data_IF_251188304924
#
_entry.id   IF_251188304924
#
_cell.length_a   1.000
_cell.length_b   1.000
_cell.length_c   1.000
_cell.angle_alpha   90.00
_cell.angle_beta   90.00
_cell.angle_gamma   90.00
#
_symmetry.space_group_name_H-M   'P 1'
#
loop_
_entity.id
_entity.type
_entity.pdbx_description
1 polymer ?
#
# COMPACT_ATOMS: atom_id res chain seq x y z
N UNK A 1 -3.29 9.83 45.06
CA UNK A 1 -5.02 10.81 45.31
C UNK A 1 -5.08 12.11 45.68
N UNK A 2 -4.11 12.83 45.13
CA UNK A 2 -3.40 14.53 45.44
C UNK A 2 -3.85 14.93 43.90
N UNK A 3 -3.58 14.61 43.13
CA UNK A 3 -3.46 15.02 41.84
C UNK A 3 -5.18 14.92 41.31
N UNK A 4 -5.93 14.10 41.61
CA UNK A 4 -7.71 14.19 41.14
C UNK A 4 -7.99 14.85 41.98
N UNK A 5 -7.84 15.45 42.83
CA UNK A 5 -8.66 16.77 43.69
C UNK A 5 -8.53 18.08 42.63
N UNK A 6 -7.15 18.23 42.00
CA UNK A 6 -7.30 19.69 41.54
C UNK A 6 -7.78 19.42 40.20
N UNK A 7 -8.18 18.34 39.58
CA UNK A 7 -8.64 18.40 38.26
C UNK A 7 -10.09 18.40 38.19
N UNK A 8 -11.01 18.68 39.66
CA UNK A 8 -12.33 18.84 39.93
C UNK A 8 -12.60 19.93 40.34
N UNK A 9 -11.67 20.88 41.01
CA UNK A 9 -11.75 22.27 40.85
C UNK A 9 -11.60 23.02 39.85
N UNK A 10 -11.20 23.09 38.98
CA UNK A 10 -10.90 23.54 38.11
C UNK A 10 -12.14 23.89 36.80
N UNK A 11 -13.20 23.22 36.81
CA UNK A 11 -14.10 23.35 36.33
C UNK A 11 -15.75 23.94 36.90
N UNK A 12 -14.91 24.07 38.25
CA UNK A 12 -16.18 24.53 39.26
C UNK A 12 -16.44 26.09 39.48
N UNK A 13 -14.80 26.41 39.31
CA UNK A 13 -14.19 27.58 39.54
C UNK A 13 -14.60 28.36 38.45
N UNK A 14 -15.12 28.35 37.15
CA UNK A 14 -14.74 28.75 35.51
C UNK A 14 -16.59 28.79 35.83
N UNK A 15 -17.52 28.34 35.97
CA UNK A 15 -18.84 28.42 36.45
C UNK A 15 -18.91 29.15 37.28
N UNK A 16 -18.19 30.26 38.48
CA UNK A 16 -18.93 31.11 38.96
C UNK A 16 -18.22 32.41 38.43
N UNK A 17 -18.07 32.49 37.25
CA UNK A 17 -17.73 33.87 36.18
C UNK A 17 -19.05 33.76 35.45
N UNK A 18 -20.18 33.61 35.92
CA UNK A 18 -21.42 33.69 35.44
C UNK A 18 -21.04 35.24 34.93
N UNK A 19 -21.60 35.75 33.79
CA UNK A 19 -21.86 37.15 33.40
C UNK A 19 -22.57 37.67 34.05
N UNK A 20 -22.44 38.58 34.83
CA UNK A 20 -23.28 40.10 35.05
C UNK A 20 -24.10 40.27 33.95
N UNK A 21 -25.24 40.35 33.77
CA UNK A 21 -26.25 40.52 32.66
C UNK A 21 -25.42 42.08 32.26
N UNK A 22 -24.91 41.35 31.02
CA UNK A 22 -25.01 42.74 30.08
C UNK A 22 -26.33 43.65 29.52
N UNK A 23 -26.79 44.69 29.94
CA UNK A 23 -28.12 45.21 29.28
C UNK A 23 -27.53 45.37 27.30
N UNK A 24 -27.99 44.60 26.93
CA UNK A 24 -27.95 44.64 25.02
C UNK A 24 -28.48 46.31 25.23
N UNK A 25 -27.40 47.64 25.25
CA UNK A 25 -28.07 48.78 24.25
C UNK A 25 -28.41 47.98 22.79
N UNK A 26 -29.19 48.30 21.93
CA UNK A 26 -29.69 48.32 20.80
C UNK A 26 -28.19 49.40 20.13
N UNK A 27 -27.81 48.38 19.56
CA UNK A 27 -26.68 48.91 18.61
C UNK A 27 -26.97 49.22 17.25
N UNK A 28 -27.23 50.93 17.07
CA UNK A 28 -27.74 51.42 16.19
C UNK A 28 -26.51 51.61 15.02
N UNK A 29 -27.39 51.49 13.79
CA UNK A 29 -26.22 51.24 12.38
C UNK A 29 -25.69 52.54 12.30
N UNK A 30 -25.78 53.52 13.07
CA UNK A 30 -24.29 54.83 12.96
C UNK A 30 -23.78 54.58 13.83
N UNK A 31 -23.72 53.57 15.50
CA UNK A 31 -22.56 53.06 16.39
C UNK A 31 -21.33 52.38 15.56
N UNK A 32 -21.69 51.80 14.05
CA UNK A 32 -20.52 51.01 12.87
C UNK A 32 -19.64 52.40 12.67
N UNK A 33 -18.01 52.09 13.90
CA UNK A 33 -17.52 52.87 13.30
C UNK A 33 -16.29 52.15 12.46
N UNK A 34 -16.42 51.82 11.33
CA UNK A 34 -15.98 50.80 10.55
C UNK A 34 -14.81 51.06 10.29
N UNK A 35 -13.88 52.09 10.49
CA UNK A 35 -12.44 51.93 10.78
C UNK A 35 -12.05 51.07 12.10
N UNK A 36 -12.44 51.32 13.28
CA UNK A 36 -11.95 50.43 14.26
C UNK A 36 -12.72 49.07 13.99
N UNK A 37 -13.46 48.76 13.25
CA UNK A 37 -13.88 47.11 13.00
C UNK A 37 -12.74 46.99 11.97
N UNK A 38 -12.42 47.87 11.03
CA UNK A 38 -11.34 46.95 9.97
C UNK A 38 -10.26 47.17 10.93
N UNK A 39 -9.61 48.14 11.78
CA UNK A 39 -8.54 47.93 12.88
C UNK A 39 -8.37 46.94 13.76
N UNK A 40 -9.23 46.66 14.23
CA UNK A 40 -9.89 44.93 15.12
C UNK A 40 -9.70 43.54 14.05
N UNK A 41 -9.73 43.85 12.68
CA UNK A 41 -10.06 42.31 11.78
C UNK A 41 -8.53 42.49 11.58
N UNK A 42 -8.02 43.74 11.35
CA UNK A 42 -6.24 44.04 10.71
C UNK A 42 -5.49 42.99 11.41
N UNK A 43 -5.78 43.78 13.24
CA UNK A 43 -5.05 43.06 14.02
C UNK A 43 -5.49 41.65 14.11
N UNK A 44 -6.71 41.27 14.17
CA UNK A 44 -6.97 39.68 13.74
C UNK A 44 -6.56 38.61 13.32
N UNK A 45 -6.56 39.53 11.40
CA UNK A 45 -5.16 38.75 10.83
C UNK A 45 -3.79 38.96 11.15
N UNK A 46 -3.48 40.00 11.47
CA UNK A 46 -2.15 40.05 11.68
C UNK A 46 -1.57 38.66 12.53
N UNK A 47 -2.66 38.89 13.78
CA UNK A 47 -2.64 37.75 14.62
C UNK A 47 -2.29 36.05 14.31
N UNK A 48 -3.51 35.79 13.35
CA UNK A 48 -3.61 34.77 12.72
C UNK A 48 -2.45 34.17 11.62
N UNK A 49 -1.90 35.61 10.83
CA UNK A 49 -0.59 35.48 10.57
C UNK A 49 0.58 34.99 10.75
N UNK A 50 0.48 35.64 12.12
CA UNK A 50 2.21 35.79 13.06
C UNK A 50 2.17 34.19 13.36
N UNK A 51 0.44 33.54 14.11
CA UNK A 51 0.59 31.98 14.57
C UNK A 51 0.64 31.25 13.12
N UNK A 52 0.16 31.43 12.17
CA UNK A 52 0.44 30.44 10.85
C UNK A 52 2.24 30.23 10.52
N UNK A 53 2.94 31.44 10.43
CA UNK A 53 3.72 31.46 10.42
C UNK A 53 5.23 31.07 11.74
N UNK A 54 4.61 30.99 12.69
CA UNK A 54 5.21 30.35 13.77
C UNK A 54 4.68 28.84 13.62
N UNK A 55 3.36 28.42 13.24
CA UNK A 55 3.20 27.26 12.68
C UNK A 55 4.20 26.44 11.41
N UNK A 56 4.66 27.57 10.63
CA UNK A 56 5.01 26.82 9.73
C UNK A 56 6.63 26.94 9.81
N UNK A 57 7.17 27.93 10.59
CA UNK A 57 8.64 27.36 11.40
C UNK A 57 8.52 26.49 12.21
N UNK A 58 7.79 26.20 13.03
CA UNK A 58 7.59 24.51 13.68
C UNK A 58 7.23 23.08 13.09
N UNK A 59 6.60 23.57 11.84
CA UNK A 59 6.52 22.57 10.96
C UNK A 59 7.75 21.66 10.38
N UNK A 60 7.46 20.11 10.30
CA UNK A 60 8.60 19.62 9.50
C UNK A 60 9.37 20.34 8.42
N UNK A 61 8.21 20.60 7.45
CA UNK A 61 8.29 20.99 5.99
C UNK A 61 7.10 21.83 5.37
N UNK A 62 7.49 22.91 4.63
CA UNK A 62 6.47 23.15 3.77
C UNK A 62 6.17 22.53 2.90
N UNK A 63 7.24 21.75 2.45
CA UNK A 63 7.34 20.83 0.93
C UNK A 63 7.06 19.38 1.38
N UNK A 64 7.26 19.09 3.29
CA UNK A 64 7.44 17.44 3.01
C UNK A 64 6.26 17.23 3.79
N UNK A 65 5.16 16.11 3.50
CA UNK A 65 4.30 15.47 4.18
C UNK A 65 4.58 14.16 4.89
N UNK A 66 4.36 13.79 5.85
CA UNK A 66 4.46 12.55 6.70
C UNK A 66 3.11 11.85 6.63
N UNK A 67 2.94 10.48 6.36
CA UNK A 67 1.60 9.85 6.33
C UNK A 67 2.35 8.29 7.17
N UNK A 68 1.35 7.85 8.52
CA UNK A 68 1.37 6.86 8.88
C UNK A 68 0.64 5.94 9.10
N UNK A 69 0.90 5.17 8.67
CA UNK A 69 -0.26 3.62 8.57
C UNK A 69 0.30 2.62 10.05
N UNK A 70 -0.56 1.51 10.53
CA UNK A 70 -0.01 0.79 11.57
C UNK A 70 -1.24 -0.42 11.43
N UNK A 71 -0.87 -1.48 11.34
CA UNK A 71 -2.06 -2.58 11.28
C UNK A 71 -1.74 -3.56 12.51
N UNK A 72 -2.74 -3.78 13.18
CA UNK A 72 -2.87 -4.59 14.07
C UNK A 72 -3.89 -5.85 13.95
N UNK A 73 -3.13 -7.13 13.65
CA UNK A 73 -3.83 -8.48 13.48
C UNK A 73 -4.04 -9.39 14.41
N UNK A 74 -5.28 -9.51 14.67
CA UNK A 74 -5.25 -11.10 15.86
C UNK A 74 -6.00 -12.20 14.79
N UNK A 75 -5.45 -13.39 14.86
CA UNK A 75 -5.87 -14.76 13.99
C UNK A 75 -5.45 -15.57 14.57
N UNK A 76 -6.15 -17.01 14.00
CA UNK A 76 -5.60 -18.22 14.38
C UNK A 76 -5.33 -18.77 13.29
N UNK A 77 -4.23 -19.81 13.21
CA UNK A 77 -4.97 -20.61 11.46
C UNK A 77 -4.38 -22.02 11.77
N UNK A 78 -5.38 -23.09 11.30
CA UNK A 78 -5.52 -24.60 11.82
C UNK A 78 -4.31 -25.18 10.02
N UNK A 79 -4.08 -25.89 10.40
CA UNK A 79 -2.84 -27.40 9.82
C UNK A 79 -1.65 -26.41 9.67
N UNK A 80 -1.37 -25.64 10.48
CA UNK A 80 -0.05 -24.84 10.52
C UNK A 80 1.27 -25.24 11.04
N UNK A 81 1.12 -26.47 11.57
CA UNK A 81 1.67 -27.54 11.92
C UNK A 81 1.82 -27.56 13.80
N UNK A 82 2.37 -28.53 14.55
CA UNK A 82 2.24 -28.68 15.73
C UNK A 82 3.12 -27.69 16.68
N UNK A 83 2.07 -27.10 17.33
CA UNK A 83 2.82 -25.92 18.07
C UNK A 83 2.51 -24.08 17.55
N UNK A 84 1.91 -24.15 16.27
CA UNK A 84 1.55 -23.01 15.77
C UNK A 84 0.26 -23.12 15.55
N UNK A 85 -1.03 -23.61 16.32
CA UNK A 85 -2.41 -23.51 16.19
C UNK A 85 -2.94 -22.67 16.66
N UNK A 86 -1.62 -21.50 17.66
CA UNK A 86 -2.65 -21.06 18.77
C UNK A 86 -3.03 -19.19 18.11
N UNK A 87 -3.79 -18.50 18.76
CA UNK A 87 -4.43 -17.01 18.30
C UNK A 87 -2.79 -16.87 18.36
N UNK A 88 -2.23 -16.01 17.76
CA UNK A 88 -1.65 -14.40 17.23
C UNK A 88 -1.93 -13.04 17.23
N UNK A 89 -1.35 -12.42 17.86
CA UNK A 89 -1.58 -10.78 17.66
C UNK A 89 -0.19 -10.08 17.28
N UNK A 90 -0.31 -9.82 16.19
CA UNK A 90 1.07 -9.32 15.61
C UNK A 90 0.74 -7.84 14.98
N UNK A 91 1.33 -6.98 14.63
CA UNK A 91 1.32 -5.50 14.32
C UNK A 91 2.83 -5.07 13.48
N UNK A 92 1.76 -4.45 12.66
CA UNK A 92 2.87 -3.26 11.76
C UNK A 92 2.91 -2.03 11.78
N UNK A 93 4.40 -1.17 11.80
CA UNK A 93 4.01 0.32 11.31
C UNK A 93 4.84 0.67 10.56
N UNK A 94 4.24 1.82 9.53
CA UNK A 94 5.25 2.51 8.42
C UNK A 94 4.65 3.84 8.27
N UNK A 95 5.84 4.65 7.74
CA UNK A 95 6.01 5.97 7.37
C UNK A 95 6.87 5.92 6.09
N UNK A 96 5.52 7.01 5.64
CA UNK A 96 6.11 7.52 4.64
C UNK A 96 6.45 9.07 4.56
N UNK A 97 7.44 9.33 4.04
CA UNK A 97 8.11 11.15 4.11
C UNK A 97 7.87 11.14 2.71
N UNK A 98 7.09 12.29 2.19
CA UNK A 98 6.75 12.59 0.55
C UNK A 98 7.09 14.39 0.63
N UNK A 99 8.35 14.58 -0.18
CA UNK A 99 9.06 15.94 -0.64
C UNK A 99 8.80 16.12 -1.78
N UNK A 100 8.00 17.63 -2.48
CA UNK A 100 8.03 17.94 -3.33
C UNK A 100 8.77 18.92 -3.26
N UNK A 101 9.96 19.34 -4.24
CA UNK A 101 10.49 20.35 -4.98
C UNK A 101 10.19 21.15 -6.23
N UNK A 102 9.02 20.83 -7.16
CA UNK A 102 8.66 21.55 -7.94
C UNK A 102 7.27 22.00 -7.99
N UNK A 103 6.56 20.51 -6.97
CA UNK A 103 5.18 21.40 -7.37
C UNK A 103 4.14 20.00 -7.48
N UNK A 104 4.94 19.33 -8.46
CA UNK A 104 4.77 18.01 -9.63
C UNK A 104 6.27 17.11 -9.34
N UNK A 105 6.74 16.99 -8.62
CA UNK A 105 7.61 16.32 -8.26
C UNK A 105 7.22 15.00 -6.81
N UNK A 106 8.11 14.00 -6.09
CA UNK A 106 7.28 13.86 -5.06
C UNK A 106 8.78 12.67 -5.04
N UNK A 107 9.46 12.85 -4.16
CA UNK A 107 10.78 12.36 -3.26
C UNK A 107 10.29 11.48 -2.26
N UNK A 108 9.99 10.05 -2.26
CA UNK A 108 9.49 9.48 -1.34
C UNK A 108 10.47 8.52 -0.43
N UNK A 109 10.57 8.75 1.04
CA UNK A 109 11.25 7.39 2.16
C UNK A 109 10.11 6.67 2.83
N UNK A 110 9.74 5.38 2.62
CA UNK A 110 9.39 4.84 3.36
C UNK A 110 10.12 4.06 4.42
N UNK A 111 9.83 3.97 5.40
CA UNK A 111 10.37 3.31 6.94
C UNK A 111 9.43 2.45 7.46
N UNK A 112 9.50 1.36 8.11
CA UNK A 112 8.82 0.12 8.38
C UNK A 112 9.59 -0.69 9.42
N UNK A 113 8.58 -1.29 10.30
CA UNK A 113 8.94 -2.05 11.48
C UNK A 113 7.93 -2.77 11.95
N UNK A 114 7.85 -4.26 12.16
CA UNK A 114 6.94 -4.80 13.06
C UNK A 114 7.40 -5.93 13.29
N UNK A 115 6.53 -6.81 14.26
CA UNK A 115 6.99 -8.18 15.06
C UNK A 115 6.09 -9.46 14.48
N UNK A 116 5.96 -9.43 13.01
CA UNK A 116 5.30 -10.62 12.53
C UNK A 116 6.54 -12.05 12.37
N UNK A 117 6.21 -12.69 12.76
CA UNK A 117 6.75 -14.27 12.69
C UNK A 117 6.73 -14.81 11.40
N UNK A 118 8.24 -14.44 10.57
CA UNK A 118 8.48 -14.74 9.82
C UNK A 118 8.05 -16.00 8.71
N UNK A 119 7.56 -16.81 9.14
CA UNK A 119 7.04 -18.50 8.91
C UNK A 119 5.18 -18.98 8.88
N UNK A 120 4.83 -18.57 10.05
CA UNK A 120 3.55 -19.00 10.47
C UNK A 120 2.61 -18.35 11.23
N UNK A 121 1.20 -18.49 10.85
CA UNK A 121 0.59 -17.26 11.87
C UNK A 121 -0.28 -16.54 10.81
N UNK A 122 -0.92 -15.76 11.86
CA UNK A 122 -2.06 -15.04 10.45
C UNK A 122 -1.59 -13.96 10.45
N UNK A 123 -0.41 -13.51 10.50
CA UNK A 123 0.88 -12.03 9.65
C UNK A 123 1.50 -12.88 8.64
N UNK A 124 1.66 -14.29 8.31
CA UNK A 124 2.56 -14.62 7.20
C UNK A 124 1.59 -14.32 6.00
N UNK A 125 0.37 -15.21 6.53
CA UNK A 125 -0.07 -14.64 4.75
C UNK A 125 -1.04 -13.47 4.65
N UNK A 126 -0.53 -12.67 5.46
CA UNK A 126 -0.74 -10.64 5.24
C UNK A 126 0.41 -10.05 4.49
N UNK A 127 1.68 -11.09 4.54
CA UNK A 127 3.07 -10.35 4.14
C UNK A 127 2.73 -8.97 5.41
N UNK A 128 3.08 -9.25 6.25
CA UNK A 128 3.32 -7.85 7.16
C UNK A 128 4.77 -8.47 7.92
N UNK A 129 5.01 -6.89 8.06
CA UNK A 129 6.72 -6.63 8.40
C UNK A 129 7.35 -7.45 9.56
N UNK A 130 8.25 -8.31 9.17
CA UNK A 130 8.81 -9.52 10.25
C UNK A 130 10.08 -8.75 10.92
N UNK A 131 10.53 -7.20 11.08
CA UNK A 131 11.35 -6.78 11.19
C UNK A 131 12.17 -6.98 12.90
N UNK A 132 11.49 -7.93 13.63
CA UNK A 132 11.72 -8.01 14.96
C UNK A 132 11.72 -6.77 15.72
N UNK A 133 11.08 -5.69 15.55
CA UNK A 133 10.63 -4.57 16.29
C UNK A 133 11.82 -3.33 16.16
N UNK A 134 12.45 -3.68 14.89
CA UNK A 134 13.64 -2.58 14.27
C UNK A 134 13.06 -1.76 12.77
N UNK A 135 13.01 -0.58 13.43
CA UNK A 135 12.89 0.17 12.55
C UNK A 135 14.08 -0.03 11.24
N UNK A 136 13.55 0.08 9.85
CA UNK A 136 14.25 -0.50 8.60
C UNK A 136 13.69 0.55 7.79
N UNK A 137 14.75 1.23 6.60
CA UNK A 137 14.59 1.80 5.77
C UNK A 137 14.05 0.87 4.35
N UNK A 138 12.85 1.38 4.19
CA UNK A 138 12.24 0.32 3.02
C UNK A 138 12.51 0.45 1.32
N UNK A 139 12.38 1.81 1.30
CA UNK A 139 12.63 2.32 -0.11
C UNK A 139 12.81 3.66 0.04
N UNK A 140 13.13 4.25 -1.06
CA UNK A 140 13.90 5.21 -1.49
C UNK A 140 13.58 5.85 -2.83
N UNK A 141 12.65 6.66 -3.64
CA UNK A 141 11.82 6.88 -4.70
C UNK A 141 12.40 8.22 -4.94
N UNK A 142 12.12 8.39 -6.32
CA UNK A 142 12.11 10.03 -6.74
C UNK A 142 11.51 9.84 -8.15
N UNK A 143 10.07 10.36 -8.18
CA UNK A 143 9.07 10.14 -9.32
C UNK A 143 9.03 11.83 -10.15
N UNK A 144 8.81 12.15 -11.23
CA UNK A 144 8.99 13.47 -11.62
C UNK A 144 8.13 13.59 -13.09
N UNK A 145 7.76 13.95 -13.50
CA UNK A 145 6.90 14.45 -14.75
C UNK A 145 7.97 14.74 -15.54
N UNK A 146 7.50 14.18 -17.12
CA UNK A 146 8.54 14.53 -17.93
C UNK A 146 8.04 15.22 -19.05
N UNK A 147 7.13 16.33 -19.05
CA UNK A 147 5.75 17.21 -19.54
C UNK A 147 4.56 16.42 -19.31
N UNK A 148 3.77 16.88 -20.14
CA UNK A 148 2.35 16.26 -19.60
C UNK A 148 1.99 15.34 -20.03
N UNK A 149 2.67 14.00 -20.23
CA UNK A 149 1.95 12.55 -20.39
C UNK A 149 3.07 11.46 -19.76
N UNK A 150 4.20 11.84 -19.85
CA UNK A 150 5.58 11.00 -19.53
C UNK A 150 5.48 11.35 -17.89
N UNK A 151 6.07 10.16 -16.79
CA UNK A 151 5.95 10.02 -15.35
C UNK A 151 7.45 9.16 -15.36
N UNK A 152 8.16 9.35 -14.75
CA UNK A 152 9.67 8.75 -14.92
C UNK A 152 9.80 9.01 -13.63
N UNK A 153 10.67 7.50 -12.76
CA UNK A 153 10.83 6.82 -11.80
C UNK A 153 12.25 6.67 -11.66
N UNK A 154 13.02 6.80 -9.93
CA UNK A 154 13.92 6.23 -9.90
C UNK A 154 14.35 5.61 -8.62
N UNK A 155 15.02 4.82 -7.83
CA UNK A 155 14.98 4.82 -6.86
C UNK A 155 15.86 3.56 -6.44
N UNK A 156 15.71 3.42 -5.46
CA UNK A 156 16.26 1.85 -4.17
C UNK A 156 15.28 1.26 -3.66
N UNK A 157 15.59 0.05 -3.96
CA UNK A 157 14.81 -0.91 -2.63
C UNK A 157 13.02 -0.78 -3.41
N UNK A 158 12.65 -0.74 -5.10
CA UNK A 158 11.28 -0.74 -5.56
C UNK A 158 11.66 -1.44 -6.96
N UNK A 159 10.53 -1.69 -7.51
CA UNK A 159 10.02 -2.72 -8.24
C UNK A 159 10.20 -2.01 -10.41
N UNK A 160 10.42 -2.92 -10.84
CA UNK A 160 9.89 -2.25 -12.35
C UNK A 160 9.18 -1.89 -12.81
N UNK A 161 7.67 -2.92 -12.06
CA UNK A 161 6.31 -2.79 -12.18
C UNK A 161 5.66 -1.30 -11.33
N UNK A 162 6.27 -0.52 -10.23
CA UNK A 162 5.84 0.72 -9.57
C UNK A 162 5.33 1.78 -10.64
N UNK A 163 5.51 1.99 -11.79
CA UNK A 163 4.89 2.88 -12.41
C UNK A 163 3.72 1.85 -13.59
N UNK A 164 3.44 1.02 -12.75
CA UNK A 164 2.51 -0.06 -14.23
C UNK A 164 1.07 0.42 -13.87
N UNK A 165 0.02 0.56 -14.90
CA UNK A 165 -1.34 0.74 -14.86
C UNK A 165 -1.98 -1.15 -15.14
N UNK A 166 -1.68 -1.51 -13.93
CA UNK A 166 -2.25 -2.75 -13.93
C UNK A 166 -3.79 -3.41 -13.71
N UNK A 167 -4.61 -3.70 -14.69
CA UNK A 167 -6.02 -3.98 -14.90
C UNK A 167 -6.79 -4.70 -13.57
N UNK A 168 -6.90 -4.91 -12.27
CA UNK A 168 -7.53 -5.20 -11.02
C UNK A 168 -7.76 -4.32 -10.49
N UNK A 169 -9.27 -4.74 -9.95
CA UNK A 169 -10.04 -3.98 -8.95
C UNK A 169 -9.88 -4.60 -7.95
N UNK A 170 -9.49 -5.95 -7.68
CA UNK A 170 -10.04 -6.84 -6.88
C UNK A 170 -9.35 -6.51 -5.50
N UNK A 171 -9.99 -6.25 -4.36
CA UNK A 171 -9.58 -6.04 -2.85
C UNK A 171 -9.26 -7.03 -2.10
N UNK A 172 -7.90 -7.49 -2.36
CA UNK A 172 -7.21 -8.44 -1.63
C UNK A 172 -7.00 -8.36 0.11
N UNK A 173 -7.63 -9.55 0.85
CA UNK A 173 -7.41 -9.97 2.22
C UNK A 173 -6.21 -10.16 2.53
N UNK A 174 -5.62 -11.23 1.89
CA UNK A 174 -4.12 -11.99 2.27
C UNK A 174 -3.11 -11.51 1.05
N UNK A 175 -1.92 -11.43 0.81
CA UNK A 175 -0.91 -11.27 0.11
C UNK A 175 -1.11 -12.79 -1.07
N UNK A 176 -1.74 -13.50 -0.78
CA UNK A 176 -1.62 -14.75 -1.21
C UNK A 176 -2.38 -14.76 -2.89
N UNK A 177 -3.31 -13.89 -2.01
CA UNK A 177 -4.82 -13.06 -3.92
C UNK A 177 -4.52 -11.61 -3.94
N UNK A 178 -3.01 -11.41 -3.72
CA UNK A 178 -2.44 -9.82 -3.89
C UNK A 178 -2.57 -9.31 -5.72
N UNK A 179 -2.64 -8.31 -5.89
CA UNK A 179 -2.41 -7.94 -7.13
C UNK A 179 -2.88 -8.87 -8.49
N UNK A 180 -3.91 -9.56 -8.24
CA UNK A 180 -4.81 -10.22 -9.25
C UNK A 180 -4.55 -12.06 -9.39
N UNK A 181 -3.40 -12.49 -8.69
CA UNK A 181 -3.01 -13.62 -8.48
C UNK A 181 -1.65 -13.65 -7.92
N UNK A 182 -1.03 -14.56 -8.05
CA UNK A 182 0.14 -15.45 -8.20
C UNK A 182 1.12 -14.17 -8.31
N UNK A 183 1.62 -13.16 -7.13
CA UNK A 183 2.73 -11.93 -7.26
C UNK A 183 3.96 -12.61 -7.87
N UNK A 184 3.77 -13.12 -9.05
CA UNK A 184 5.24 -13.09 -9.19
C UNK A 184 5.40 -12.27 -10.83
N UNK A 185 6.59 -11.89 -11.23
CA UNK A 185 7.04 -11.40 -12.36
C UNK A 185 6.48 -10.69 -13.31
N UNK A 186 4.89 -11.51 -13.91
CA UNK A 186 4.41 -10.59 -15.05
C UNK A 186 3.35 -10.21 -14.74
N UNK A 187 2.68 -10.06 -13.28
CA UNK A 187 1.71 -9.53 -12.95
C UNK A 187 2.95 -8.06 -12.03
N UNK A 188 3.73 -7.85 -11.95
CA UNK A 188 4.31 -6.98 -10.82
C UNK A 188 5.86 -6.99 -11.51
N UNK A 189 6.18 -7.51 -12.60
CA UNK A 189 7.76 -7.09 -12.86
C UNK A 189 8.68 -7.61 -12.59
N UNK A 190 8.29 -8.56 -11.46
CA UNK A 190 9.24 -9.39 -10.64
C UNK A 190 9.95 -8.90 -9.74
N UNK A 191 9.81 -7.74 -8.90
CA UNK A 191 10.69 -6.84 -8.69
C UNK A 191 11.04 -7.30 -7.33
N UNK A 192 10.06 -7.58 -6.61
CA UNK A 192 10.12 -8.28 -5.45
C UNK A 192 11.01 -9.28 -5.03
N UNK A 193 11.55 -10.07 -5.77
CA UNK A 193 12.80 -11.47 -5.69
C UNK A 193 14.21 -10.76 -5.40
N UNK A 194 14.74 -9.00 -5.90
CA UNK A 194 15.38 -8.12 -5.81
C UNK A 194 16.36 -8.46 -4.17
N UNK A 195 15.10 -8.62 -3.15
CA UNK A 195 15.50 -8.41 -1.96
C UNK A 195 16.28 -10.16 -1.56
N UNK A 196 16.78 -10.60 -2.28
CA UNK A 196 16.77 -12.29 -2.17
C UNK A 196 18.54 -12.29 -1.09
N UNK A 197 18.85 -11.43 -1.00
CA UNK A 197 19.76 -11.38 0.33
C UNK A 197 19.20 -10.57 1.31
N UNK A 198 19.24 -10.51 2.42
CA UNK A 198 19.15 -9.29 3.63
C UNK A 198 20.40 -9.03 4.02
N UNK A 199 21.71 -9.10 3.24
CA UNK A 199 22.53 -8.61 3.05
C UNK A 199 23.46 -7.68 1.79
N UNK A 200 22.60 -7.56 0.88
CA UNK A 200 23.18 -7.44 -0.32
C UNK A 200 22.22 -5.99 -0.62
N UNK A 201 23.07 -4.94 -0.86
CA UNK A 201 23.06 -3.74 -2.09
C UNK A 201 21.09 -3.91 -2.48
N UNK A 202 20.79 -2.92 -2.70
CA UNK A 202 19.84 -1.85 -2.52
C UNK A 202 19.64 -2.29 -4.24
N UNK A 203 18.46 -2.62 -4.51
CA UNK A 203 18.08 -2.77 -6.16
C UNK A 203 18.15 -1.41 -6.62
N UNK A 204 18.70 -0.50 -7.17
CA UNK A 204 18.59 0.49 -8.57
C UNK A 204 17.61 0.09 -9.68
N UNK A 205 16.63 0.81 -9.45
CA UNK A 205 15.64 0.91 -10.31
C UNK A 205 15.45 2.18 -11.13
N UNK A 206 14.88 2.14 -12.15
CA UNK A 206 14.19 3.39 -13.31
C UNK A 206 13.16 2.87 -13.67
N UNK A 207 12.05 3.65 -13.89
CA UNK A 207 10.57 3.17 -14.39
C UNK A 207 10.34 4.47 -15.30
N UNK A 208 9.47 3.99 -16.29
CA UNK A 208 8.83 5.63 -16.84
C UNK A 208 7.35 4.75 -17.71
N UNK A 209 6.51 5.85 -17.67
CA UNK A 209 5.26 5.40 -17.63
C UNK A 209 4.69 6.38 -18.99
N UNK A 210 3.71 6.23 -20.14
CA UNK A 210 3.22 7.37 -20.87
C UNK A 210 1.75 7.04 -20.80
N UNK A 211 1.12 7.85 -19.93
CA UNK A 211 -0.42 7.80 -20.49
C UNK A 211 -0.71 8.80 -21.68
N UNK A 212 -1.66 7.99 -22.72
CA UNK A 212 -2.34 8.86 -23.78
C UNK A 212 -3.26 9.51 -23.55
N UNK A 213 -4.01 9.39 -22.12
CA UNK A 213 -4.81 10.42 -22.01
C UNK A 213 -6.41 9.90 -22.28
N UNK A 214 -6.32 8.72 -22.69
CA UNK A 214 -7.85 8.26 -22.97
C UNK A 214 -7.82 6.46 -22.31
N UNK A 215 -7.43 6.69 -20.83
CA UNK A 215 -7.65 5.52 -20.35
C UNK A 215 -6.10 4.46 -20.97
N UNK A 216 -5.48 4.50 -22.12
CA UNK A 216 -4.04 3.42 -22.76
C UNK A 216 -2.91 4.13 -21.52
N UNK A 217 -2.17 3.39 -21.49
CA UNK A 217 -0.96 3.45 -20.61
C UNK A 217 0.09 2.49 -21.28
N UNK A 218 1.27 2.71 -21.23
CA UNK A 218 2.59 1.97 -21.36
C UNK A 218 3.33 2.12 -20.33
N UNK A 219 4.04 1.68 -19.75
CA UNK A 219 5.01 1.46 -18.90
C UNK A 219 5.83 0.27 -19.02
N UNK A 220 7.20 0.59 -18.42
CA UNK A 220 8.05 0.07 -18.47
C UNK A 220 9.82 0.60 -17.48
N UNK A 221 10.28 -0.77 -16.97
CA UNK A 221 11.69 -0.23 -16.51
C UNK A 221 12.80 -1.24 -16.08
N UNK A 222 13.49 -1.02 -15.27
CA UNK A 222 14.58 -2.10 -15.30
C UNK A 222 15.63 -1.96 -13.86
N UNK A 223 15.90 -3.13 -13.14
CA UNK A 223 16.27 -2.94 -11.87
C UNK A 223 17.55 -3.79 -11.63
N UNK A 224 18.37 -3.17 -11.45
CA UNK A 224 19.41 -4.39 -11.15
C UNK A 224 20.10 -4.44 -9.40
N UNK A 225 20.53 -5.51 -9.13
CA UNK A 225 20.76 -6.33 -7.91
C UNK A 225 22.15 -5.47 -7.45
N UNK A 226 23.52 -5.44 -8.49
CA UNK A 226 24.39 -5.15 -8.15
C UNK A 226 24.96 -3.58 -7.74
N UNK A 227 23.97 -2.93 -7.50
CA UNK A 227 24.18 -1.25 -7.70
C UNK A 227 25.54 -0.72 -7.19
N UNK A 228 25.71 -1.43 -5.63
CA UNK A 228 26.77 -0.89 -4.66
C UNK A 228 28.10 -1.64 -4.91
N UNK A 229 27.95 -2.73 -5.73
CA UNK A 229 28.76 -4.04 -5.61
C UNK A 229 29.64 -4.39 -6.60
N UNK A 230 28.44 -5.03 -7.43
CA UNK A 230 28.94 -5.83 -8.69
C UNK A 230 28.68 -5.01 -9.68
N UNK A 231 28.03 -3.83 -10.03
CA UNK A 231 27.87 -2.66 -10.88
C UNK A 231 26.58 -3.12 -11.47
N UNK A 232 25.71 -1.92 -11.92
CA UNK A 232 24.33 -2.59 -12.64
C UNK A 232 24.47 -3.20 -14.41
N UNK A 233 23.91 -3.70 -13.89
CA UNK A 233 23.39 -4.63 -15.75
C UNK A 233 24.91 -5.52 -16.51
N UNK A 234 25.50 -5.94 -14.94
CA UNK A 234 26.49 -6.58 -15.62
C UNK A 234 26.36 -8.40 -15.59
N UNK A 235 27.19 -9.28 -16.01
CA UNK A 235 26.69 -10.61 -15.89
C UNK A 235 27.07 -11.12 -14.33
N UNK A 236 27.65 -10.26 -13.44
CA UNK A 236 27.89 -10.80 -12.30
C UNK A 236 26.75 -10.33 -11.21
N UNK A 237 25.50 -9.40 -12.07
CA UNK A 237 24.86 -9.23 -11.04
C UNK A 237 23.23 -9.38 -11.09
N UNK A 238 21.90 -9.94 -10.76
CA UNK A 238 20.92 -9.91 -11.41
C UNK A 238 19.97 -8.92 -12.10
N UNK A 239 19.93 -8.95 -12.96
CA UNK A 239 18.74 -7.61 -13.48
C UNK A 239 17.65 -8.14 -14.00
N UNK A 240 16.67 -7.06 -13.98
CA UNK A 240 15.28 -7.33 -14.26
C UNK A 240 14.99 -6.33 -15.22
N UNK A 241 13.85 -6.76 -16.37
CA UNK A 241 13.48 -5.62 -17.13
C UNK A 241 12.14 -5.96 -17.55
N UNK A 242 11.22 -4.86 -17.02
CA UNK A 242 9.28 -5.27 -17.50
C UNK A 242 9.11 -4.21 -18.12
N UNK A 243 7.83 -4.55 -18.81
CA UNK A 243 7.16 -3.41 -19.93
C UNK A 243 5.44 -3.68 -19.46
N UNK A 244 4.62 -3.06 -19.74
CA UNK A 244 3.23 -3.18 -19.30
C UNK A 244 2.79 -2.57 -20.87
N UNK A 245 1.34 -3.09 -20.91
CA UNK A 245 0.88 -1.94 -22.05
C UNK A 245 -0.83 -2.22 -21.38
N UNK A 246 -1.44 -1.26 -20.82
CA UNK A 246 -2.83 -1.11 -20.15
C UNK A 246 -4.09 -0.37 -20.63
N UNK A 247 -5.41 -1.18 -20.50
CA UNK A 247 -6.27 -0.03 -21.50
C UNK A 247 -7.46 -0.03 -20.06
N UNK A 248 -7.41 1.00 -19.37
CA UNK A 248 -8.17 1.24 -17.69
C UNK A 248 -9.11 2.05 -18.16
N UNK A 249 -10.45 1.95 -17.54
CA UNK A 249 -11.74 2.78 -17.87
C UNK A 249 -12.44 2.36 -16.33
N UNK A 250 -13.39 2.80 -16.04
CA UNK A 250 -14.48 2.71 -14.61
C UNK A 250 -15.15 1.54 -14.66
N UNK A 251 -15.27 1.30 -16.03
CA UNK A 251 -16.06 -0.26 -16.17
C UNK A 251 -15.05 -1.88 -16.51
N UNK A 252 -14.32 -1.46 -17.16
CA UNK A 252 -13.49 -2.39 -17.69
C UNK A 252 -11.92 -2.05 -18.24
N UNK A 253 -10.96 -3.10 -17.86
CA UNK A 253 -9.76 -2.76 -17.37
C UNK A 253 -9.06 -4.22 -18.38
N UNK A 254 -8.17 -4.01 -19.02
CA UNK A 254 -7.34 -5.07 -19.59
C UNK A 254 -5.60 -4.24 -19.58
N UNK A 255 -4.66 -5.26 -19.10
CA UNK A 255 -3.23 -5.17 -18.82
C UNK A 255 -2.50 -6.24 -19.73
N UNK A 256 -1.36 -6.23 -20.05
CA UNK A 256 -0.88 -7.33 -20.63
C UNK A 256 0.62 -6.71 -20.40
N UNK A 257 1.58 -8.08 -19.91
CA UNK A 257 2.48 -7.63 -18.95
C UNK A 257 3.78 -8.23 -19.86
N UNK A 258 5.04 -7.99 -19.69
CA UNK A 258 6.24 -9.33 -19.85
C UNK A 258 7.39 -8.54 -18.88
N UNK A 259 8.41 -9.11 -18.66
CA UNK A 259 9.24 -9.31 -17.79
C UNK A 259 10.40 -10.14 -18.08
N UNK A 260 11.41 -9.88 -18.36
CA UNK A 260 12.84 -10.77 -18.25
C UNK A 260 13.69 -10.69 -17.10
N UNK A 261 14.11 -11.44 -16.48
CA UNK A 261 14.73 -11.93 -15.28
C UNK A 261 16.25 -12.24 -15.87
N UNK A 262 17.50 -11.56 -15.60
CA UNK A 262 19.13 -12.15 -15.58
C UNK A 262 19.63 -12.69 -14.40
N UNK A 263 19.89 -13.97 -14.36
CA UNK A 263 20.65 -13.56 -13.16
C UNK A 263 21.80 -14.71 -13.81
N UNK A 264 22.72 -13.79 -12.67
CA UNK A 264 24.21 -13.84 -13.39
C UNK A 264 24.58 -15.18 -13.06
N UNK A 265 24.07 -15.93 -12.11
CA UNK A 265 24.33 -17.61 -12.78
C UNK A 265 24.00 -18.78 -12.99
N UNK A 266 22.86 -18.25 -13.41
CA UNK A 266 21.49 -19.44 -14.03
C UNK A 266 20.92 -18.74 -15.29
N UNK A 267 20.11 -19.47 -15.56
CA UNK A 267 19.21 -19.13 -17.11
C UNK A 267 18.43 -18.13 -16.77
N UNK A 268 18.00 -17.27 -17.78
CA UNK A 268 17.18 -16.32 -17.83
C UNK A 268 16.38 -16.83 -17.76
N UNK A 269 15.16 -16.05 -17.13
CA UNK A 269 13.65 -16.41 -17.10
C UNK A 269 12.79 -15.49 -17.76
N UNK A 270 11.60 -15.46 -18.63
CA UNK A 270 10.93 -14.75 -19.13
C UNK A 270 9.77 -14.86 -18.04
N UNK A 271 8.55 -14.14 -18.46
CA UNK A 271 7.47 -13.54 -17.74
C UNK A 271 6.51 -13.28 -18.75
N UNK A 272 4.90 -13.73 -18.48
CA UNK A 272 4.06 -13.13 -19.24
C UNK A 272 2.54 -12.75 -18.33
N UNK A 273 1.93 -11.83 -18.42
CA UNK A 273 0.89 -11.83 -17.09
C UNK A 273 -0.29 -11.33 -18.07
N UNK A 274 -1.49 -11.56 -18.18
CA UNK A 274 -2.88 -10.97 -18.31
C UNK A 274 -3.57 -10.52 -17.32
N UNK A 275 -3.99 -9.59 -16.96
CA UNK A 275 -5.03 -8.75 -15.87
C UNK A 275 -6.20 -8.70 -17.07
N UNK A 276 -7.46 -8.80 -16.28
CA UNK A 276 -8.11 -7.66 -16.94
C UNK A 276 -9.49 -7.54 -15.86
N UNK A 277 -10.53 -6.36 -15.72
CA UNK A 277 -11.44 -6.76 -14.69
C UNK A 277 -12.61 -5.73 -15.21
N UNK A 278 -13.87 -6.41 -15.10
CA UNK A 278 -14.90 -5.56 -15.24
C UNK A 278 -16.29 -5.14 -14.18
N UNK A 279 -16.22 -4.56 -13.84
CA UNK A 279 -17.52 -3.69 -12.96
C UNK A 279 -19.03 -3.48 -13.31
N UNK A 280 -19.74 -4.49 -12.59
CA UNK A 280 -21.09 -4.92 -12.81
C UNK A 280 -21.82 -2.97 -12.71
N UNK A 281 -22.73 -2.94 -13.25
CA UNK A 281 -23.50 -1.74 -12.79
C UNK A 281 -24.79 -1.77 -11.29
N UNK A 282 -23.88 -1.84 -10.34
CA UNK A 282 -24.44 -2.01 -9.17
C UNK A 282 -24.73 -3.18 -8.98
N UNK A 283 -23.47 -4.48 -9.20
CA UNK A 283 -22.86 -5.29 -8.85
C UNK A 283 -21.06 -5.27 -8.59
N UNK A 284 -20.68 -6.41 -8.63
CA UNK A 284 -19.30 -7.07 -8.36
C UNK A 284 -18.79 -6.50 -9.10
N UNK A 285 -17.22 -5.85 -9.24
CA UNK A 285 -16.19 -5.99 -9.89
C UNK A 285 -15.38 -7.62 -10.28
N UNK A 286 -15.77 -7.81 -11.23
CA UNK A 286 -14.74 -9.53 -11.20
C UNK A 286 -13.36 -8.94 -12.03
N UNK A 287 -12.44 -9.39 -11.26
CA UNK A 287 -10.96 -9.53 -11.66
C UNK A 287 -11.00 -11.02 -12.29
N UNK A 288 -9.94 -10.97 -13.23
CA UNK A 288 -9.03 -12.08 -13.53
C UNK A 288 -7.68 -12.19 -13.68
N UNK A 289 -6.49 -13.03 -13.78
CA UNK A 289 -5.50 -12.77 -14.30
C UNK A 289 -4.70 -14.01 -14.36
N UNK A 290 -3.95 -14.22 -15.13
CA UNK A 290 -3.26 -15.54 -15.91
C UNK A 290 -1.95 -14.85 -15.94
N UNK A 291 -0.64 -16.11 -15.63
CA UNK A 291 0.20 -15.83 -15.70
C UNK A 291 1.31 -17.22 -16.13
N UNK A 292 2.26 -16.72 -17.32
CA UNK A 292 3.13 -17.90 -17.58
C UNK A 292 4.45 -16.78 -17.18
N UNK A 293 5.27 -18.26 -16.39
CA UNK A 293 7.04 -17.94 -16.27
C UNK A 293 7.68 -19.20 -16.91
N UNK A 294 8.54 -18.40 -17.84
CA UNK A 294 9.61 -19.93 -18.54
C UNK A 294 10.96 -19.37 -18.63
N UNK A 295 11.09 -20.52 -17.33
CA UNK A 295 12.62 -20.62 -17.06
C UNK A 295 13.29 -21.05 -18.26
N UNK A 296 14.22 -20.80 -18.73
CA UNK A 296 15.43 -20.96 -19.99
C UNK A 296 15.88 -22.77 -19.53
N UNK A 297 16.25 -23.15 -18.54
CA UNK A 297 16.62 -24.31 -17.67
C UNK A 297 15.71 -25.08 -17.29
N UNK A 298 14.48 -24.76 -17.54
CA UNK A 298 13.14 -25.60 -17.22
C UNK A 298 12.01 -25.94 -17.89
N UNK A 299 10.99 -26.24 -17.18
CA UNK A 299 9.01 -26.15 -18.12
C UNK A 299 8.65 -25.20 -17.74
N UNK A 300 8.00 -24.26 -18.80
CA UNK A 300 7.00 -23.22 -18.66
C UNK A 300 6.45 -23.83 -17.43
N UNK A 301 5.72 -22.65 -16.57
CA UNK A 301 5.06 -22.98 -15.58
C UNK A 301 3.74 -21.77 -15.50
N UNK A 302 2.60 -22.01 -14.94
CA UNK A 302 1.36 -21.25 -15.45
C UNK A 302 1.00 -21.03 -14.51
N UNK A 303 0.09 -19.82 -14.01
CA UNK A 303 -1.11 -19.50 -13.32
C UNK A 303 -2.05 -18.71 -13.18
N UNK A 304 -3.11 -18.84 -12.30
CA UNK A 304 -4.08 -17.94 -12.33
C UNK A 304 -4.61 -17.74 -11.29
N UNK A 305 -5.97 -16.82 -11.48
CA UNK A 305 -6.84 -15.53 -10.83
C UNK A 305 -8.02 -15.67 -10.77
N UNK A 306 -8.88 -15.47 -9.94
CA UNK A 306 -10.18 -14.91 -10.26
C UNK A 306 -10.73 -14.67 -8.62
N UNK A 307 -11.47 -13.35 -8.78
CA UNK A 307 -11.93 -12.50 -7.67
C UNK A 307 -13.08 -11.79 -8.11
N UNK A 308 -14.07 -11.74 -6.80
CA UNK A 308 -14.88 -10.55 -6.95
C UNK A 308 -15.12 -9.61 -5.58
N UNK A 309 -15.03 -8.15 -6.23
CA UNK A 309 -15.01 -7.17 -4.52
C UNK A 309 -16.47 -6.86 -5.27
N UNK A 310 -17.39 -6.55 -4.15
CA UNK A 310 -18.69 -5.36 -3.54
C UNK A 310 -17.95 -4.42 -3.25
N UNK A 311 -18.03 -3.00 -3.90
CA UNK A 311 -17.70 -1.93 -2.99
C UNK A 311 -18.43 -1.42 -2.18
N UNK A 312 -20.14 -1.68 -2.57
CA UNK A 312 -20.72 -1.35 -1.36
C UNK A 312 -21.86 -2.67 -1.01
N UNK A 313 -20.84 -3.08 -0.14
CA UNK A 313 -21.41 -4.26 0.67
C UNK A 313 -22.08 -3.90 2.03
N UNK A 314 -23.95 -3.18 1.74
CA UNK A 314 -24.22 -2.63 3.33
C UNK A 314 -23.27 -1.52 3.63
N UNK A 315 -22.86 -1.26 4.78
CA UNK A 315 -22.24 -0.24 5.17
C UNK A 315 -20.34 -0.04 4.89
N UNK A 316 -19.60 -1.18 4.03
CA UNK A 316 -18.38 -1.59 4.18
C UNK A 316 -18.49 -2.42 2.55
N UNK A 317 -17.44 -3.19 1.98
CA UNK A 317 -16.39 -3.66 1.02
C UNK A 317 -16.56 -5.16 1.55
N UNK A 318 -16.78 -6.27 0.59
CA UNK A 318 -16.93 -7.60 0.27
C UNK A 318 -16.24 -8.14 -0.69
N UNK A 319 -14.93 -8.93 -0.77
CA UNK A 319 -14.59 -9.87 -1.66
C UNK A 319 -14.25 -11.03 -1.22
N UNK A 320 -14.40 -12.17 -2.24
CA UNK A 320 -14.10 -13.17 -2.10
C UNK A 320 -13.06 -13.63 -3.54
N UNK A 321 -12.36 -14.28 -3.44
CA UNK A 321 -11.32 -14.74 -4.68
C UNK A 321 -10.53 -16.40 -4.39
N UNK A 322 -10.36 -16.78 -5.62
CA UNK A 322 -9.37 -17.72 -5.36
C UNK A 322 -7.86 -17.52 -6.61
N UNK A 323 -6.92 -18.21 -6.17
CA UNK A 323 -5.88 -18.46 -7.33
C UNK A 323 -5.36 -19.58 -7.34
N UNK A 324 -4.50 -20.23 -7.91
CA UNK A 324 -3.43 -21.09 -7.93
C UNK A 324 -2.58 -20.49 -6.72
N UNK A 325 -1.36 -20.99 -5.96
CA UNK A 325 -0.78 -20.75 -4.94
C UNK A 325 0.62 -20.04 -5.29
N UNK A 326 1.12 -20.77 -6.78
CA UNK A 326 2.23 -20.42 -7.57
C UNK A 326 1.89 -20.46 -9.03
N UNK A 327 3.06 -20.68 -10.03
CA UNK A 327 2.97 -20.99 -11.34
C UNK A 327 3.21 -22.67 -11.43
N UNK A 328 2.54 -23.42 -12.05
CA UNK A 328 3.01 -24.70 -12.13
C UNK A 328 3.01 -25.42 -13.39
N UNK A 329 3.88 -26.44 -13.37
CA UNK A 329 3.62 -27.31 -14.92
C UNK A 329 2.61 -28.25 -14.96
N UNK A 330 2.33 -28.24 -16.01
CA UNK A 330 1.63 -29.73 -16.84
C UNK A 330 0.82 -30.94 -15.80
N UNK A 331 2.90 -31.42 -15.08
CA UNK A 331 2.72 -32.17 -14.92
C UNK A 331 2.94 -31.99 -13.23
N UNK A 332 2.99 -30.96 -12.45
CA UNK A 332 2.50 -30.77 -11.36
C UNK A 332 0.93 -31.07 -10.87
N UNK A 333 0.81 -31.40 -9.94
CA UNK A 333 -0.78 -31.12 -8.89
C UNK A 333 -1.05 -29.71 -8.61
N UNK A 334 -1.68 -28.78 -9.43
CA UNK A 334 -2.29 -27.42 -8.63
C UNK A 334 -2.88 -27.51 -7.47
N UNK A 335 -2.34 -26.56 -6.17
CA UNK A 335 -2.65 -26.34 -5.50
C UNK A 335 -3.24 -24.96 -5.18
N UNK A 336 -4.19 -24.63 -4.94
CA UNK A 336 -5.29 -23.87 -4.78
C UNK A 336 -5.13 -22.62 -3.14
N UNK A 337 -5.68 -21.55 -3.43
CA UNK A 337 -5.81 -20.83 -2.32
C UNK A 337 -7.21 -19.95 -2.48
N UNK A 338 -7.92 -19.87 -1.34
CA UNK A 338 -9.23 -18.85 -1.51
C UNK A 338 -9.30 -18.19 0.03
N UNK A 339 -10.12 -17.26 -0.17
CA UNK A 339 -10.08 -16.04 0.63
C UNK A 339 -11.44 -15.23 0.74
N UNK A 340 -11.78 -15.25 1.36
CA UNK A 340 -13.27 -13.77 1.73
C UNK A 340 -12.63 -12.87 3.25
N UNK A 341 -13.39 -11.54 2.41
CA UNK A 341 -13.23 -10.96 3.63
C UNK A 341 -14.11 -9.55 3.42
N UNK A 342 -14.75 -9.08 4.46
CA UNK A 342 -15.48 -7.82 4.51
C UNK A 342 -15.02 -6.79 5.01
N UNK A 343 -14.69 -5.59 4.90
CA UNK A 343 -14.19 -4.49 4.96
C UNK A 343 -14.98 -3.50 5.51
N UNK A 344 -14.80 -3.06 6.50
CA UNK A 344 -15.86 -1.66 7.50
C UNK A 344 -14.86 -0.79 8.02
N UNK A 345 -15.30 0.50 7.48
CA UNK A 345 -14.11 1.36 7.94
C UNK A 345 -15.62 2.28 9.23
N UNK A 346 -14.64 2.47 10.22
CA UNK A 346 -15.48 2.60 11.51
C UNK A 346 -15.37 4.45 11.50
N UNK A 347 -14.41 5.13 10.79
CA UNK A 347 -14.02 6.54 10.79
C UNK A 347 -13.24 6.68 9.29
N UNK A 348 -12.64 7.85 8.89
CA UNK A 348 -11.53 8.29 7.99
C UNK A 348 -10.08 7.38 8.59
N UNK A 349 -9.55 7.07 9.35
CA UNK A 349 -8.66 6.61 10.00
C UNK A 349 -8.39 5.26 10.39
N UNK A 350 -9.55 4.48 10.64
CA UNK A 350 -9.68 3.12 11.29
C UNK A 350 -10.32 2.43 10.13
N UNK A 351 -10.28 1.06 9.60
CA UNK A 351 -11.01 0.05 8.93
C UNK A 351 -10.29 -1.46 9.66
N UNK A 352 -11.48 -2.22 9.86
CA UNK A 352 -11.61 -3.63 10.58
C UNK A 352 -12.00 -4.35 9.23
N UNK A 353 -11.34 -5.31 9.41
CA UNK A 353 -11.37 -6.01 8.14
C UNK A 353 -11.33 -7.61 9.05
N UNK A 354 -12.50 -8.28 8.79
CA UNK A 354 -12.30 -9.92 9.36
C UNK A 354 -12.41 -10.58 7.72
N UNK A 355 -11.26 -11.54 8.06
CA UNK A 355 -11.65 -12.60 6.95
C UNK A 355 -11.30 -13.67 6.97
N UNK A 356 -11.31 -14.83 6.45
CA UNK A 356 -11.21 -16.00 6.40
C UNK A 356 -10.18 -16.56 5.15
N UNK A 357 -9.17 -17.52 5.05
CA UNK A 357 -8.48 -18.14 4.35
C UNK A 357 -8.55 -19.66 3.75
N UNK A 358 -8.27 -20.69 3.22
CA UNK A 358 -8.02 -21.54 2.81
C UNK A 358 -7.00 -21.71 1.63
N UNK A 359 -5.62 -22.67 2.48
CA UNK A 359 -5.15 -23.04 1.42
C UNK A 359 -4.23 -24.63 1.21
N UNK A 360 -4.60 -24.96 0.18
CA UNK A 360 -4.42 -26.36 0.18
C UNK A 360 -2.74 -26.67 0.39
N UNK A 361 -2.86 -27.64 0.51
CA UNK A 361 -1.08 -28.66 1.20
C UNK A 361 -1.58 -29.52 0.73
N UNK A 362 0.13 -29.72 -0.34
CA UNK A 362 0.06 -31.23 -0.74
C UNK A 362 0.21 -32.53 0.11
N UNK A 363 -0.47 -33.37 -0.04
CA UNK A 363 -0.18 -34.55 0.88
C UNK A 363 -0.45 -34.44 2.32
N UNK A 364 -1.05 -32.69 2.92
CA UNK A 364 -1.38 -32.67 4.16
C UNK A 364 -2.72 -32.09 4.23
N UNK A 365 -3.42 -32.06 5.54
CA UNK A 365 -4.96 -31.03 5.79
C UNK A 365 -4.46 -29.70 5.61
N UNK A 366 -5.31 -29.29 4.44
CA UNK A 366 -5.38 -27.85 4.25
C UNK A 366 -5.40 -27.03 5.35
N UNK A 367 -4.86 -25.63 5.34
CA UNK A 367 -4.69 -24.43 6.31
C UNK A 367 -5.54 -23.69 6.28
N UNK A 368 -6.39 -23.65 7.32
CA UNK A 368 -7.30 -22.33 7.16
C UNK A 368 -7.31 -21.55 8.38
N UNK A 369 -7.62 -20.27 8.50
CA UNK A 369 -7.33 -19.15 9.03
C UNK A 369 -8.85 -18.52 8.83
N UNK A 370 -8.78 -17.82 10.18
CA UNK A 370 -9.52 -16.74 10.56
C UNK A 370 -8.66 -15.80 11.14
N UNK A 371 -9.02 -14.64 10.80
CA UNK A 371 -8.12 -13.19 10.68
C UNK A 371 -9.21 -12.02 10.99
N UNK A 372 -9.08 -10.90 11.80
CA UNK A 372 -8.79 -9.75 11.80
C UNK A 372 -8.06 -8.95 11.97
N UNK A 373 -7.99 -7.42 11.20
CA UNK A 373 -6.87 -7.08 10.89
C UNK A 373 -7.69 -5.74 11.10
N UNK A 374 -7.23 -5.01 12.10
CA UNK A 374 -7.78 -3.57 12.11
C UNK A 374 -6.44 -2.13 11.60
N UNK A 375 -6.60 -1.41 10.61
CA UNK A 375 -5.72 -0.44 10.01
C UNK A 375 -6.22 0.99 10.72
N UNK A 376 -4.64 1.42 11.17
CA UNK A 376 -4.55 3.00 11.45
C UNK A 376 -3.86 3.76 10.38
N UNK A 377 -4.69 4.88 9.87
CA UNK A 377 -4.22 5.50 9.16
C UNK A 377 -4.35 7.29 9.27
N UNK A 378 -3.27 7.83 9.37
CA UNK A 378 -3.36 9.24 9.90
C UNK A 378 -1.88 10.10 9.42
#
# INVERSE_FOLDING_TARGET
>A
MKLFKSLLVAPAALGLLAPVAATANEVTINDFNTAEELAVTNSRVDGLEARLNNFEAGSFSTTTTASFGADFVIGAVDGAGAGKEAVTFEYQYGMNLSTSFTGEDSLDLTIETGNAGATVGSAAVLNMNGMGDKMTLDGITYTFPLGDAVTVMVGDSTDVSALYSTACTYSAFTDLLGNCGSGTAAGLGGGSDFTASPNSASSATVAASYDFGNGFTIAGGLSGAGGADAGLFTKESKDVYGVQAAYNTDSLGVSLSYALTDTSTTAETTFFGVNAYYSLDGGPSLSIGFESEDPEASVEETGYFIGLTWDEFGPGSFSIGMSTQENYTDAQTELYQYEAAYSYAINDGITITPGVFIKEIANDDDQTGVIVKTSFSF
#
